data_IF_046178986249
#
_entry.id   IF_046178986249
#
_cell.length_a   1.000
_cell.length_b   1.000
_cell.length_c   1.000
_cell.angle_alpha   90.00
_cell.angle_beta   90.00
_cell.angle_gamma   90.00
#
_symmetry.space_group_name_H-M   'P 1'
#
loop_
_entity.id
_entity.type
_entity.pdbx_description
1 polymer ?
#
# COMPACT_ATOMS: atom_id res chain seq x y z
N UNK A 1 15.18 10.70 -22.23
CA UNK A 1 13.82 10.58 -21.85
C UNK A 1 13.11 11.75 -21.55
N UNK A 2 11.64 11.55 -22.08
CA UNK A 2 10.51 12.69 -21.97
C UNK A 2 10.34 13.06 -20.31
N UNK A 3 9.74 14.15 -20.42
CA UNK A 3 9.50 14.90 -18.90
C UNK A 3 8.38 14.09 -18.12
N UNK A 4 7.64 13.45 -18.72
CA UNK A 4 6.88 12.71 -18.22
C UNK A 4 7.26 11.23 -17.90
N UNK A 5 8.09 10.50 -18.61
CA UNK A 5 8.91 9.66 -17.93
C UNK A 5 9.62 9.42 -16.58
N UNK A 6 10.15 10.59 -16.45
CA UNK A 6 10.84 11.19 -15.44
C UNK A 6 9.62 11.11 -14.01
N UNK A 7 8.75 12.48 -14.53
CA UNK A 7 7.12 12.15 -13.08
C UNK A 7 6.91 11.26 -12.72
N UNK A 8 6.73 9.84 -13.75
CA UNK A 8 6.05 8.45 -13.61
C UNK A 8 7.52 7.70 -12.75
N UNK A 9 8.78 8.13 -13.03
CA UNK A 9 9.36 7.14 -11.65
C UNK A 9 9.65 7.82 -10.62
N UNK A 10 9.32 9.46 -10.42
CA UNK A 10 8.91 10.34 -9.04
C UNK A 10 8.35 9.90 -8.47
N UNK A 11 6.94 9.47 -9.27
CA UNK A 11 5.51 9.31 -8.51
C UNK A 11 5.12 8.04 -8.34
N UNK A 12 6.09 6.89 -8.84
CA UNK A 12 6.10 5.25 -8.41
C UNK A 12 6.89 5.60 -7.61
N UNK A 13 8.49 6.42 -7.70
CA UNK A 13 9.06 6.18 -5.88
C UNK A 13 8.47 6.81 -4.76
N UNK A 14 7.60 7.75 -4.88
CA UNK A 14 6.67 8.33 -3.75
C UNK A 14 5.63 6.62 -3.71
N UNK A 15 4.82 6.19 -4.27
CA UNK A 15 4.08 5.49 -4.00
C UNK A 15 4.77 4.32 -2.99
N UNK A 16 6.11 4.04 -3.68
CA UNK A 16 6.41 3.00 -2.76
C UNK A 16 7.39 3.14 -1.58
N UNK A 17 7.49 4.23 -1.69
CA UNK A 17 7.75 4.94 0.16
C UNK A 17 6.56 5.43 1.00
N UNK A 18 5.46 5.52 0.21
CA UNK A 18 4.18 5.19 1.38
C UNK A 18 4.09 4.07 1.20
N UNK A 19 3.87 2.79 0.53
CA UNK A 19 3.55 1.67 0.75
C UNK A 19 4.55 1.06 1.88
N UNK A 20 5.81 1.85 2.10
CA UNK A 20 6.80 1.03 3.13
C UNK A 20 6.43 2.12 4.45
N UNK A 21 5.92 3.10 4.49
CA UNK A 21 4.95 3.19 5.66
C UNK A 21 3.62 2.81 5.67
N UNK A 22 3.08 2.36 5.20
CA UNK A 22 2.04 1.13 5.76
C UNK A 22 2.25 0.26 6.57
N UNK A 23 3.49 -0.18 5.34
CA UNK A 23 3.70 -1.79 5.87
C UNK A 23 4.38 -1.70 7.13
N UNK A 24 5.08 -0.29 7.97
CA UNK A 24 5.90 -0.35 9.06
C UNK A 24 4.41 -0.41 10.52
N UNK A 25 3.21 0.54 9.57
CA UNK A 25 2.27 0.58 10.72
C UNK A 25 1.55 -0.45 10.75
N UNK A 26 1.17 -1.83 9.30
CA UNK A 26 0.69 -3.02 9.45
C UNK A 26 1.23 -4.14 10.71
N UNK A 27 2.87 -3.88 10.43
CA UNK A 27 3.63 -4.76 11.45
C UNK A 27 3.64 -4.07 13.10
N UNK A 28 3.91 -2.65 12.89
CA UNK A 28 2.86 -2.05 14.84
C UNK A 28 1.55 -2.87 15.24
N UNK A 29 0.88 -2.60 13.97
CA UNK A 29 -0.22 -3.29 14.55
C UNK A 29 -0.42 -4.90 14.91
N UNK A 30 -0.09 -5.67 14.34
CA UNK A 30 0.12 -6.90 14.39
C UNK A 30 0.92 -6.99 15.68
N UNK A 31 2.38 -6.22 16.02
CA UNK A 31 2.53 -6.11 17.37
C UNK A 31 1.89 -6.31 18.39
N UNK A 32 1.16 -5.25 18.63
CA UNK A 32 0.21 -4.72 19.38
C UNK A 32 -0.47 -5.82 19.89
N UNK A 33 -1.27 -6.64 18.15
CA UNK A 33 -2.18 -7.70 18.27
C UNK A 33 -1.77 -9.23 19.19
N UNK A 34 -0.39 -9.22 18.81
CA UNK A 34 0.26 -10.19 19.22
C UNK A 34 0.73 -10.03 21.17
N UNK A 35 1.10 -8.85 21.25
CA UNK A 35 1.14 -8.32 22.81
C UNK A 35 -0.81 -8.51 24.02
N UNK A 36 -1.58 -8.16 22.70
CA UNK A 36 -2.93 -8.70 23.76
C UNK A 36 -3.01 -9.80 23.56
N UNK A 37 -3.02 -11.12 22.82
CA UNK A 37 -3.04 -12.34 22.45
C UNK A 37 -1.87 -13.46 23.75
N UNK A 38 -0.71 -12.33 24.07
CA UNK A 38 0.67 -13.32 24.99
C UNK A 38 -0.20 -12.65 26.19
N UNK A 39 -0.78 -11.88 26.66
CA UNK A 39 -1.59 -11.45 28.01
C UNK A 39 -2.40 -12.26 27.92
N UNK A 40 -3.71 -12.73 27.12
CA UNK A 40 -4.85 -12.88 27.30
C UNK A 40 -4.02 -14.52 27.61
N UNK A 41 -3.51 -15.46 27.21
CA UNK A 41 -2.84 -16.89 26.89
C UNK A 41 -2.14 -16.89 28.55
N UNK A 42 -1.30 -15.49 28.99
CA UNK A 42 -0.82 -15.67 30.05
C UNK A 42 -1.59 -15.28 31.15
N UNK A 43 -2.82 -14.93 31.25
CA UNK A 43 -4.48 -14.61 32.04
C UNK A 43 -4.87 -16.35 32.21
N UNK A 44 -4.99 -17.35 30.82
CA UNK A 44 -5.53 -18.50 31.63
C UNK A 44 -4.47 -19.52 31.83
N UNK A 45 -3.40 -19.16 31.52
CA UNK A 45 -1.82 -20.14 32.08
C UNK A 45 -2.46 -19.77 33.95
N UNK A 46 -2.83 -18.69 34.16
CA UNK A 46 -2.61 -17.89 35.89
C UNK A 46 -4.02 -18.39 36.39
N UNK A 47 -5.00 -18.42 35.84
CA UNK A 47 -6.26 -19.05 36.08
C UNK A 47 -6.09 -20.43 36.41
N UNK A 48 -5.52 -21.53 35.50
CA UNK A 48 -5.44 -22.51 35.51
C UNK A 48 -4.56 -22.83 36.55
N UNK A 49 -3.17 -22.53 36.85
CA UNK A 49 -2.48 -22.47 37.83
C UNK A 49 -3.35 -22.04 39.30
N UNK A 50 -3.81 -21.19 39.41
CA UNK A 50 -4.88 -21.05 40.43
C UNK A 50 -5.79 -21.81 40.89
N UNK A 51 -6.53 -22.65 39.91
CA UNK A 51 -7.47 -23.48 40.27
C UNK A 51 -6.39 -24.96 41.13
N UNK A 52 -5.21 -25.47 40.46
CA UNK A 52 -4.52 -26.49 41.15
C UNK A 52 -4.09 -26.54 42.93
N UNK A 53 -3.99 -24.86 42.94
CA UNK A 53 -3.07 -24.37 44.47
C UNK A 53 -4.13 -23.42 44.97
N UNK A 54 -4.27 -23.66 46.12
CA UNK A 54 -5.03 -22.73 47.02
C UNK A 54 -4.30 -21.67 47.64
N UNK A 55 -3.25 -21.61 47.46
CA UNK A 55 -2.67 -20.46 48.03
C UNK A 55 -2.03 -19.38 46.70
N UNK A 56 -2.58 -19.24 45.74
CA UNK A 56 -2.06 -18.66 44.67
C UNK A 56 -3.87 -17.59 43.90
N UNK A 57 -4.52 -18.53 44.67
CA UNK A 57 -5.84 -17.83 44.82
C UNK A 57 -5.46 -16.49 45.75
N UNK A 58 -4.80 -15.70 46.37
CA UNK A 58 -4.77 -14.59 47.26
C UNK A 58 -4.30 -13.68 46.28
N UNK A 59 -3.70 -13.94 44.90
CA UNK A 59 -2.20 -12.52 44.13
C UNK A 59 -3.06 -12.89 43.04
N UNK A 60 -4.22 -13.56 42.16
CA UNK A 60 -4.64 -14.01 40.75
C UNK A 60 -6.11 -12.79 41.09
N UNK A 61 -6.90 -12.27 41.92
CA UNK A 61 -7.41 -11.18 41.63
C UNK A 61 -6.43 -9.70 41.11
N UNK A 62 -5.43 -9.79 41.74
CA UNK A 62 -4.48 -8.03 41.64
C UNK A 62 -4.11 -8.45 40.21
N UNK A 63 -3.56 -10.38 40.40
CA UNK A 63 -2.84 -10.21 38.54
C UNK A 63 -3.99 -9.78 37.89
N UNK A 64 -5.10 -10.41 37.43
CA UNK A 64 -6.36 -10.63 36.80
C UNK A 64 -6.12 -8.89 36.66
N UNK A 65 -7.13 -8.19 37.24
CA UNK A 65 -7.24 -7.00 36.94
C UNK A 65 -6.39 -6.21 36.86
N UNK A 66 -4.75 -5.98 37.00
CA UNK A 66 -3.67 -5.43 36.26
C UNK A 66 -3.74 -5.35 34.62
N UNK A 67 -3.92 -7.01 34.80
CA UNK A 67 -3.54 -7.39 33.07
C UNK A 67 -5.03 -7.39 32.37
N UNK A 68 -6.04 -7.22 33.01
CA UNK A 68 -7.02 -6.61 32.08
C UNK A 68 -7.28 -4.97 31.86
N UNK A 69 -6.87 -4.63 32.91
CA UNK A 69 -6.24 -2.72 32.64
C UNK A 69 -4.96 -2.58 31.40
N UNK A 70 -4.27 -3.31 31.36
CA UNK A 70 -3.13 -3.51 30.18
C UNK A 70 -3.74 -4.00 28.62
N UNK A 71 -4.58 -4.72 28.65
CA UNK A 71 -5.63 -5.27 27.74
C UNK A 71 -6.14 -4.07 27.40
N UNK A 72 -7.01 -3.41 28.30
CA UNK A 72 -7.61 -2.34 27.94
C UNK A 72 -6.93 -0.97 27.07
N UNK A 73 -5.82 -0.95 27.76
CA UNK A 73 -5.14 0.43 27.33
C UNK A 73 -4.47 -0.42 25.96
N UNK A 74 -4.11 -1.45 25.69
CA UNK A 74 -3.73 -1.57 24.31
C UNK A 74 -4.44 -1.97 23.52
N UNK A 75 -5.82 -2.09 23.56
CA UNK A 75 -6.97 -2.04 23.03
C UNK A 75 -6.69 -0.95 22.44
N UNK A 76 -6.80 0.15 22.73
CA UNK A 76 -7.12 1.61 22.85
C UNK A 76 -5.81 2.41 21.90
N UNK A 77 -4.56 1.73 21.73
CA UNK A 77 -3.56 2.28 21.32
C UNK A 77 -3.67 0.92 19.71
N UNK A 78 -4.34 0.00 20.00
CA UNK A 78 -4.63 -0.63 18.85
C UNK A 78 -5.43 0.05 17.76
N UNK A 79 -6.95 0.39 18.15
CA UNK A 79 -7.50 1.25 17.77
C UNK A 79 -6.68 3.05 17.05
N UNK A 80 -6.15 3.45 17.85
CA UNK A 80 -5.14 4.39 17.57
C UNK A 80 -4.65 3.84 16.09
N UNK A 81 -3.96 3.17 16.21
CA UNK A 81 -3.18 2.51 15.45
C UNK A 81 -3.19 1.63 14.16
N UNK A 82 -5.16 1.67 14.30
CA UNK A 82 -6.04 0.82 13.15
C UNK A 82 -6.47 2.40 12.24
N UNK A 83 -6.60 3.44 13.32
CA UNK A 83 -7.03 4.78 12.39
C UNK A 83 -5.77 5.41 11.44
N UNK A 84 -4.60 5.33 11.92
CA UNK A 84 -2.97 5.55 11.29
C UNK A 84 -3.28 4.64 9.94
N UNK A 85 -3.50 3.15 9.91
CA UNK A 85 -3.21 2.43 9.02
C UNK A 85 -4.66 2.81 8.30
N UNK A 86 -5.26 3.10 8.18
CA UNK A 86 -6.73 3.20 7.35
C UNK A 86 -6.12 4.94 6.48
N UNK A 87 -5.79 5.57 7.19
CA UNK A 87 -5.40 7.05 6.78
C UNK A 87 -4.33 6.87 5.83
N UNK A 88 -2.88 5.33 6.01
CA UNK A 88 -1.89 5.38 5.28
C UNK A 88 -2.53 4.98 3.57
N UNK A 89 -3.38 3.46 3.78
CA UNK A 89 -4.08 3.15 3.18
C UNK A 89 -4.69 4.19 2.50
N UNK A 90 -5.38 4.71 2.38
CA UNK A 90 -5.83 6.51 1.48
C UNK A 90 -4.92 6.51 0.91
N UNK A 91 -3.69 7.36 1.40
CA UNK A 91 -2.51 8.21 1.14
C UNK A 91 -1.87 6.93 -0.23
N UNK A 92 -1.88 5.78 0.07
CA UNK A 92 -1.44 4.78 -0.70
C UNK A 92 -2.23 4.72 -2.01
N UNK A 93 -3.52 4.92 -2.03
CA UNK A 93 -4.57 5.24 -2.75
C UNK A 93 -4.36 6.13 -3.69
N UNK A 94 -4.52 7.42 -3.44
CA UNK A 94 -4.05 8.69 -4.35
C UNK A 94 -2.76 8.49 -4.43
N UNK A 95 -1.61 8.16 -4.12
CA UNK A 95 -0.37 8.04 -4.72
C UNK A 95 -0.35 7.10 -6.24
N UNK A 96 -1.27 5.66 -5.83
CA UNK A 96 -1.34 5.32 -7.18
C UNK A 96 -2.32 5.79 -8.30
N UNK A 97 -3.38 6.08 -7.68
CA UNK A 97 -4.17 7.16 -8.49
C UNK A 97 -3.17 8.00 -9.71
N UNK A 98 -2.25 8.40 -9.09
CA UNK A 98 -1.65 9.67 -9.68
C UNK A 98 -0.81 8.90 -10.43
N UNK A 99 0.22 8.35 -10.16
CA UNK A 99 0.90 7.12 -10.77
C UNK A 99 0.29 7.00 -11.98
N UNK A 100 -1.15 6.32 -11.82
CA UNK A 100 -1.75 6.34 -13.29
C UNK A 100 -1.91 6.94 -14.08
N UNK A 101 -2.20 7.87 -13.50
CA UNK A 101 -3.08 9.16 -14.38
C UNK A 101 -1.83 9.49 -15.39
N UNK A 102 -0.10 9.76 -14.62
CA UNK A 102 0.66 9.99 -15.63
C UNK A 102 1.04 8.68 -16.72
N UNK A 103 0.74 7.65 -16.54
CA UNK A 103 1.06 6.36 -17.45
C UNK A 103 -0.10 6.86 -18.48
N UNK A 104 -1.37 7.15 -18.23
CA UNK A 104 -2.26 7.08 -19.57
C UNK A 104 -1.58 8.07 -20.20
N UNK A 105 -1.63 9.34 -19.39
CA UNK A 105 -1.36 10.44 -20.09
C UNK A 105 0.34 9.83 -21.05
N UNK A 106 1.23 9.42 -20.63
CA UNK A 106 2.34 8.53 -21.41
C UNK A 106 1.73 7.91 -22.95
N UNK A 107 0.63 7.04 -22.61
CA UNK A 107 0.46 6.17 -23.39
C UNK A 107 -0.51 6.86 -24.59
N UNK A 108 -1.07 7.28 -24.36
CA UNK A 108 -1.98 8.80 -25.23
C UNK A 108 -1.04 9.08 -26.02
N UNK A 109 -0.17 9.73 -25.47
CA UNK A 109 0.71 10.93 -25.94
C UNK A 109 1.78 10.05 -27.08
N UNK A 110 2.22 8.65 -27.13
CA UNK A 110 3.00 7.48 -27.61
C UNK A 110 1.63 7.28 -28.64
N UNK A 111 0.39 7.23 -27.96
CA UNK A 111 -0.73 6.73 -29.50
C UNK A 111 -0.91 7.83 -30.44
N UNK A 112 -0.15 9.24 -30.20
CA UNK A 112 -0.76 10.42 -30.78
C UNK A 112 0.67 10.68 -31.83
N UNK A 113 1.67 10.22 -31.43
CA UNK A 113 3.13 10.43 -32.31
C UNK A 113 3.07 9.26 -33.04
N UNK A 114 2.66 7.82 -32.81
CA UNK A 114 2.40 6.47 -33.69
C UNK A 114 1.65 6.47 -35.16
N UNK A 115 0.51 7.14 -34.57
CA UNK A 115 -0.97 7.84 -35.73
C UNK A 115 0.09 8.95 -36.89
N UNK A 116 0.54 9.76 -36.01
CA UNK A 116 1.18 10.64 -36.60
C UNK A 116 2.54 10.43 -37.59
N UNK A 117 3.03 9.29 -37.34
CA UNK A 117 4.47 8.30 -37.90
C UNK A 117 3.78 7.81 -39.12
N UNK A 118 2.69 7.17 -38.76
CA UNK A 118 1.99 6.16 -39.62
C UNK A 118 1.33 7.39 -40.73
N UNK A 119 1.04 8.37 -40.94
CA UNK A 119 0.55 8.98 -41.38
C UNK A 119 1.68 9.43 -42.48
N UNK A 120 2.52 9.81 -41.89
CA UNK A 120 3.48 10.56 -42.93
C UNK A 120 4.22 9.44 -43.53
N UNK A 121 4.47 8.22 -43.27
CA UNK A 121 4.64 7.11 -43.99
C UNK A 121 3.96 7.17 -44.98
N UNK A 122 2.42 6.89 -44.89
CA UNK A 122 1.74 6.71 -45.99
C UNK A 122 1.62 7.96 -46.91
N UNK A 123 1.91 9.36 -46.52
CA UNK A 123 1.67 9.97 -47.88
C UNK A 123 2.87 10.04 -48.45
N UNK A 124 4.42 9.94 -47.38
CA UNK A 124 5.79 8.87 -48.47
C UNK A 124 5.40 8.06 -49.72
N UNK A 125 4.91 7.07 -49.18
CA UNK A 125 4.38 5.83 -50.14
C UNK A 125 3.57 6.20 -51.26
N UNK A 126 2.37 7.18 -50.81
CA UNK A 126 1.75 7.88 -51.89
C UNK A 126 2.23 8.58 -52.74
N UNK A 127 3.08 9.83 -52.43
CA UNK A 127 3.91 10.44 -53.08
C UNK A 127 4.67 9.09 -54.27
N UNK A 128 5.77 8.13 -53.34
CA UNK A 128 6.31 7.66 -54.25
C UNK A 128 5.50 7.01 -55.38
N UNK A 129 4.63 6.31 -55.27
CA UNK A 129 3.37 5.64 -56.26
C UNK A 129 3.05 6.23 -57.16
N UNK A 130 2.43 7.73 -57.16
CA UNK A 130 2.24 8.67 -57.47
C UNK A 130 3.20 9.00 -58.94
N UNK A 131 4.26 9.08 -58.73
CA UNK A 131 5.39 9.45 -59.34
C UNK A 131 6.31 8.22 -59.99
N UNK A 132 5.69 7.18 -59.67
CA UNK A 132 6.22 5.92 -60.14
C UNK A 132 5.64 5.66 -61.43
N UNK A 133 3.50 5.91 -60.65
CA UNK A 133 2.86 5.49 -62.12
C UNK A 133 3.03 7.00 -63.37
N UNK A 134 3.44 7.70 -63.22
CA UNK A 134 3.90 9.14 -63.81
C UNK A 134 5.08 9.07 -64.97
N UNK A 135 5.51 8.18 -64.48
CA UNK A 135 7.50 7.49 -65.15
C UNK A 135 6.60 6.09 -66.15
N UNK A 136 5.54 5.95 -66.04
CA UNK A 136 5.32 4.31 -66.93
C UNK A 136 4.52 4.79 -68.01
N UNK A 137 3.67 6.15 -68.20
CA UNK A 137 3.01 6.84 -68.91
C UNK A 137 4.54 7.73 -69.68
#
# INVERSE_FOLDING_TARGET
>A
MSAIKKLIRFHRFQLDERRRGLRRLEEKLMEVDAEISEITTRIEEEKHFASENYEGNRDLNNFLSASFARIKQKRKDRELALGQVEAAREEVREAFADVKKYEITESVGLQKELRETERRERNELDEVALNSHRRRN
#
